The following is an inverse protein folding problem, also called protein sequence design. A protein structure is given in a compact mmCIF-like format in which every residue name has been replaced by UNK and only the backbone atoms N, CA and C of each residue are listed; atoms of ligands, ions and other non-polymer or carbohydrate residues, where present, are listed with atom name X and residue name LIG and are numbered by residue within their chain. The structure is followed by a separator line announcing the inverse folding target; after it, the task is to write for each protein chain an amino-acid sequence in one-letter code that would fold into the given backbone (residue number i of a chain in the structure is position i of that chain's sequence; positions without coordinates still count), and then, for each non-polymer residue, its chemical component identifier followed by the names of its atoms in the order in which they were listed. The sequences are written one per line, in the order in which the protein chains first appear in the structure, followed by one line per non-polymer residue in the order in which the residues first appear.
data_IF_249388814693
#
_entry.id   IF_249388814693
#
_cell.length_a   1.000
_cell.length_b   1.000
_cell.length_c   1.000
_cell.angle_alpha   90.00
_cell.angle_beta   90.00
_cell.angle_gamma   90.00
#
_symmetry.space_group_name_H-M   'P 1'
#
loop_
_entity.id
_entity.type
_entity.pdbx_description
1 polymer ?
#
# COMPACT_ATOMS: atom_id res chain seq x y z
N UNK A 1 -38.01 2.15 8.99
CA UNK A 1 -37.80 2.06 7.82
C UNK A 1 -36.16 2.97 7.29
N UNK A 2 -35.81 4.14 7.74
CA UNK A 2 -35.00 5.42 7.81
C UNK A 2 -33.58 4.06 7.64
N UNK A 3 -33.36 3.55 8.86
CA UNK A 3 -32.16 2.32 9.02
C UNK A 3 -32.16 1.59 7.56
N UNK A 4 -33.18 1.24 6.90
CA UNK A 4 -32.67 0.34 6.28
C UNK A 4 -32.34 0.69 4.84
N UNK A 5 -32.60 1.73 4.52
CA UNK A 5 -32.09 2.68 3.30
C UNK A 5 -30.94 2.99 3.46
N UNK A 6 -30.21 3.38 4.94
CA UNK A 6 -28.70 3.85 5.07
C UNK A 6 -27.93 2.55 4.83
N UNK A 7 -28.15 1.77 5.42
CA UNK A 7 -27.59 0.07 5.02
C UNK A 7 -27.28 -0.30 3.54
N UNK A 8 -28.75 -0.03 3.60
CA UNK A 8 -28.45 -0.71 1.88
C UNK A 8 -27.68 0.28 1.14
N UNK A 9 -27.06 1.47 1.20
CA UNK A 9 -26.05 2.68 0.40
C UNK A 9 -24.38 2.25 0.46
N UNK A 10 -24.42 1.68 1.78
CA UNK A 10 -23.38 1.08 2.87
C UNK A 10 -23.10 0.23 1.97
N UNK A 11 -24.08 -0.86 1.78
CA UNK A 11 -24.09 -2.02 1.14
C UNK A 11 -23.51 -2.05 -0.27
N UNK A 12 -23.91 -1.13 -1.04
CA UNK A 12 -23.74 -0.49 -2.42
C UNK A 12 -22.46 -0.48 -2.84
N UNK A 13 -22.00 0.83 -1.90
CA UNK A 13 -20.88 1.26 -1.81
C UNK A 13 -19.60 0.37 -1.32
N UNK A 14 -19.99 -0.92 -0.39
CA UNK A 14 -19.27 -1.65 -0.54
C UNK A 14 -19.05 -3.04 -1.47
N UNK A 15 -19.94 -3.48 -2.30
CA UNK A 15 -19.79 -4.02 -3.44
C UNK A 15 -19.11 -4.03 -4.44
N UNK A 16 -18.62 -2.39 -4.67
CA UNK A 16 -18.04 -1.99 -5.58
C UNK A 16 -16.73 -2.09 -5.48
N UNK A 17 -16.27 -1.89 -4.03
CA UNK A 17 -14.76 -1.68 -3.39
C UNK A 17 -14.10 -2.66 -4.72
N UNK A 18 -12.56 -3.00 -4.75
CA UNK A 18 -11.58 -3.89 -5.43
C UNK A 18 -11.02 -3.38 -4.34
N UNK A 19 -10.20 -4.74 -4.20
CA UNK A 19 -9.03 -4.72 -3.21
C UNK A 19 -7.73 -3.89 -4.21
N UNK A 20 -7.43 -2.93 -3.90
CA UNK A 20 -6.39 -1.87 -4.55
C UNK A 20 -4.79 -3.32 -4.53
N UNK A 21 -4.27 -3.28 -6.01
CA UNK A 21 -2.43 -4.08 -5.64
C UNK A 21 -1.65 -2.74 -5.43
N UNK A 22 -0.82 -3.67 -4.17
CA UNK A 22 0.54 -3.19 -3.89
C UNK A 22 1.13 -2.90 -5.15
N UNK A 23 1.64 -1.19 -4.89
CA UNK A 23 2.30 -0.46 -6.42
C UNK A 23 3.52 -0.58 -6.37
N UNK A 24 4.12 -0.68 -5.64
CA UNK A 24 5.75 -1.65 -5.13
C UNK A 24 6.51 -3.25 -5.78
N UNK A 25 7.50 -3.41 -6.02
CA UNK A 25 7.80 -4.46 -6.27
C UNK A 25 9.44 -4.61 -6.08
N UNK A 26 10.01 -5.55 -5.70
CA UNK A 26 11.61 -5.69 -5.63
C UNK A 26 12.12 -5.13 -6.62
N UNK A 27 12.18 -5.24 -7.59
CA UNK A 27 12.51 -4.08 -8.76
C UNK A 27 12.95 -3.13 -8.61
N UNK A 28 11.92 -2.14 -7.86
CA UNK A 28 11.58 -0.96 -7.94
C UNK A 28 12.70 -0.53 -6.55
N UNK A 29 12.99 -1.19 -5.28
CA UNK A 29 13.93 -1.10 -4.58
C UNK A 29 15.44 -1.40 -5.38
N UNK A 30 15.64 -2.28 -6.35
CA UNK A 30 16.83 -2.18 -6.54
C UNK A 30 17.32 -1.34 -7.16
N UNK A 31 16.57 -0.84 -7.85
CA UNK A 31 16.54 0.22 -8.81
C UNK A 31 17.28 1.89 -8.22
N UNK A 32 16.92 1.89 -6.57
CA UNK A 32 16.90 2.35 -5.79
C UNK A 32 18.62 2.02 -4.74
N UNK A 33 19.23 0.78 -4.97
CA UNK A 33 20.21 0.34 -5.27
C UNK A 33 20.57 -0.64 -3.96
N UNK A 34 19.64 -0.88 -3.69
CA UNK A 34 19.05 -1.76 -2.37
C UNK A 34 19.38 -3.36 -3.28
N UNK A 35 20.21 -4.13 -2.20
CA UNK A 35 21.06 -5.54 -2.72
C UNK A 35 19.83 -6.67 -2.41
N UNK A 36 19.85 -7.53 -3.46
CA UNK A 36 18.85 -8.56 -3.16
C UNK A 36 19.01 -9.52 -1.79
N UNK A 37 17.69 -9.43 -0.61
CA UNK A 37 17.77 -10.33 0.14
C UNK A 37 17.04 -9.94 1.09
N UNK A 38 16.95 -10.85 2.29
CA UNK A 38 16.11 -10.51 3.43
C UNK A 38 15.37 -9.17 3.96
N UNK A 39 16.89 -8.07 3.77
CA UNK A 39 16.71 -6.67 4.64
C UNK A 39 15.49 -6.32 3.19
N UNK A 40 15.67 -6.19 1.55
CA UNK A 40 14.64 -5.98 1.09
C UNK A 40 13.59 -6.26 0.78
N UNK A 41 13.02 -7.82 1.24
CA UNK A 41 11.81 -8.25 1.58
C UNK A 41 11.10 -7.58 2.86
N UNK A 42 11.86 -7.19 3.87
CA UNK A 42 11.77 -6.67 5.02
C UNK A 42 10.93 -5.50 5.28
N UNK A 43 12.00 -4.57 3.94
CA UNK A 43 11.34 -2.72 3.37
C UNK A 43 10.03 -2.85 2.98
N UNK A 44 9.96 -3.63 1.67
CA UNK A 44 8.72 -4.06 1.36
C UNK A 44 8.04 -4.15 2.01
N UNK A 45 7.59 -4.98 2.75
CA UNK A 45 6.59 -5.49 3.92
C UNK A 45 6.15 -4.11 4.32
N UNK A 46 7.26 -3.51 5.03
CA UNK A 46 6.90 -2.47 5.96
C UNK A 46 6.19 -1.42 5.49
N UNK A 47 6.69 -0.76 3.79
CA UNK A 47 5.91 -0.07 2.97
C UNK A 47 4.23 -0.97 2.53
N UNK A 48 4.23 -1.76 2.75
CA UNK A 48 3.17 -2.52 1.89
C UNK A 48 2.08 -2.40 3.51
N UNK A 49 2.52 -2.51 4.99
CA UNK A 49 1.89 -2.04 5.89
C UNK A 49 1.21 -0.77 5.96
N UNK A 50 2.31 -0.10 6.07
CA UNK A 50 2.24 1.73 5.80
C UNK A 50 1.57 1.89 4.58
N UNK A 51 1.47 1.71 3.70
CA UNK A 51 0.04 1.32 2.67
C UNK A 51 -1.35 1.27 3.26
N UNK A 52 -1.39 -0.20 3.42
CA UNK A 52 -2.49 -0.38 4.08
C UNK A 52 -2.85 0.78 5.43
N UNK A 53 -2.17 1.32 6.12
CA UNK A 53 -2.66 1.73 7.43
C UNK A 53 -3.25 3.07 6.94
N UNK A 54 -2.31 3.45 5.51
CA UNK A 54 -2.99 5.48 4.84
C UNK A 54 -4.51 4.69 4.41
N UNK A 55 -5.19 3.94 4.52
CA UNK A 55 -6.14 3.10 3.50
C UNK A 55 -6.19 3.38 2.10
N UNK A 56 -4.70 3.00 1.77
CA UNK A 56 -4.43 2.64 0.49
C UNK A 56 -4.18 3.92 -0.31
N UNK A 57 -4.00 5.14 0.51
CA UNK A 57 -3.89 6.38 -0.07
C UNK A 57 -2.44 7.07 -0.51
N UNK A 58 -1.08 6.42 -0.03
CA UNK A 58 0.05 6.73 -0.49
C UNK A 58 -0.13 6.01 -1.49
N UNK A 59 0.52 6.84 -2.82
CA UNK A 59 0.92 6.48 -4.38
C UNK A 59 2.41 5.83 -4.54
N UNK A 60 2.58 5.23 -5.70
CA UNK A 60 4.08 4.99 -6.04
C UNK A 60 5.02 5.76 -5.62
N UNK A 61 4.52 7.28 -5.81
CA UNK A 61 6.10 8.00 -5.61
C UNK A 61 6.06 8.22 -4.51
N UNK A 62 5.31 8.38 -3.27
CA UNK A 62 5.61 8.54 -1.53
C UNK A 62 6.01 6.93 -0.85
N UNK A 63 5.40 6.51 -1.74
CA UNK A 63 6.44 4.71 -1.27
C UNK A 63 7.58 5.03 -1.75
N UNK A 64 8.03 5.46 -2.81
CA UNK A 64 9.03 5.28 -3.47
C UNK A 64 10.32 6.11 -2.54
N UNK A 65 9.98 7.31 -2.19
CA UNK A 65 10.47 8.11 -1.59
C UNK A 65 11.07 7.85 0.20
N UNK A 66 9.54 6.96 0.25
CA UNK A 66 9.80 6.46 2.09
C UNK A 66 11.01 5.25 1.72
N UNK A 67 10.65 4.64 0.68
CA UNK A 67 11.86 3.52 0.50
C UNK A 67 13.11 3.83 0.37
N UNK A 68 13.66 4.82 -0.57
CA UNK A 68 14.78 5.18 -0.32
C UNK A 68 15.45 6.02 1.06
N UNK A 69 14.13 6.65 2.13
CA UNK A 69 15.03 6.66 3.24
C UNK A 69 15.33 5.64 4.22
N UNK A 70 14.23 4.82 3.97
CA UNK A 70 14.75 3.50 4.71
C UNK A 70 15.75 2.92 4.47
N UNK A 71 16.32 2.50 3.35
CA UNK A 71 16.85 1.96 2.17
C UNK A 71 18.88 2.89 2.78
N UNK A 72 18.38 4.31 3.27
CA UNK A 72 19.71 5.35 3.86
C UNK A 72 20.12 4.78 5.53
N UNK A 73 18.85 3.74 5.89
CA UNK A 73 19.15 3.39 7.47
C UNK A 73 19.77 2.57 7.49
#
# INVERSE_FOLDING_TARGET
LLEAGGFSRLLAFAGKWKKPDFPLKGADLTTLGASPGPKLGATLKNLENEWVESGFALDRGALLERAAEALES
#
